data_IF_222276879329
#
_entry.id   IF_222276879329
#
_cell.length_a   1.000
_cell.length_b   1.000
_cell.length_c   1.000
_cell.angle_alpha   90.00
_cell.angle_beta   90.00
_cell.angle_gamma   90.00
#
_symmetry.space_group_name_H-M   'P 1'
#
loop_
_entity.id
_entity.type
_entity.pdbx_description
1 polymer ?
#
# COMPACT_ATOMS: atom_id res chain seq x y z
N UNK A 1 -5.22 -21.92 25.17
CA UNK A 1 -4.18 -21.41 24.00
C UNK A 1 -3.89 -20.13 23.92
N UNK A 2 -4.66 -18.91 23.68
CA UNK A 2 -3.97 -17.94 24.01
C UNK A 2 -3.19 -17.31 25.20
N UNK A 3 -3.05 -18.17 26.31
CA UNK A 3 -2.62 -17.75 27.61
C UNK A 3 -1.06 -18.39 27.03
N UNK A 4 -1.10 -19.83 26.28
CA UNK A 4 -0.05 -20.09 25.87
C UNK A 4 0.84 -19.64 24.54
N UNK A 5 0.35 -19.09 23.99
CA UNK A 5 1.00 -17.61 23.25
C UNK A 5 1.23 -16.10 23.43
N UNK A 6 0.87 -15.61 24.65
CA UNK A 6 1.34 -15.08 25.71
C UNK A 6 2.14 -15.63 26.15
N UNK A 7 2.74 -16.36 26.72
CA UNK A 7 3.77 -17.11 27.53
C UNK A 7 4.83 -17.35 26.65
N UNK A 8 4.92 -17.91 24.93
CA UNK A 8 5.33 -18.15 24.09
C UNK A 8 6.21 -16.79 23.62
N UNK A 9 5.02 -15.69 23.50
CA UNK A 9 5.34 -14.18 22.97
C UNK A 9 6.92 -13.52 23.81
N UNK A 10 6.87 -14.26 25.11
CA UNK A 10 7.97 -12.93 26.25
C UNK A 10 8.93 -14.42 26.07
N UNK A 11 9.22 -15.64 25.64
CA UNK A 11 10.09 -16.50 26.03
C UNK A 11 11.01 -16.11 24.29
N UNK A 12 9.83 -15.81 23.52
CA UNK A 12 10.80 -15.68 22.02
C UNK A 12 11.21 -14.35 22.10
N UNK A 13 10.91 -13.50 22.93
CA UNK A 13 11.61 -11.55 23.01
C UNK A 13 13.05 -11.98 22.60
N UNK A 14 13.85 -12.24 23.01
CA UNK A 14 15.24 -12.43 22.66
C UNK A 14 15.10 -12.49 21.31
N UNK A 15 14.67 -13.48 20.35
CA UNK A 15 14.55 -14.00 19.13
C UNK A 15 14.46 -12.69 18.03
N UNK A 16 13.34 -12.07 18.46
CA UNK A 16 12.78 -10.58 17.93
C UNK A 16 13.85 -9.87 17.78
N UNK A 17 14.67 -9.53 19.02
CA UNK A 17 15.60 -8.85 18.84
C UNK A 17 17.05 -9.03 18.29
N UNK A 18 17.30 -10.40 17.74
CA UNK A 18 18.26 -10.64 16.96
C UNK A 18 17.91 -10.69 15.65
N UNK A 19 16.60 -11.01 15.44
CA UNK A 19 15.65 -10.56 13.70
C UNK A 19 15.59 -8.84 13.46
N UNK A 20 15.48 -8.48 14.47
CA UNK A 20 15.67 -7.04 14.42
C UNK A 20 17.05 -6.59 14.27
N UNK A 21 17.74 -6.90 14.83
CA UNK A 21 19.35 -6.83 15.02
C UNK A 21 19.72 -7.21 13.51
N UNK A 22 19.69 -8.65 12.91
CA UNK A 22 19.66 -8.83 11.66
C UNK A 22 19.11 -7.78 10.38
N UNK A 23 17.99 -7.54 10.65
CA UNK A 23 17.29 -6.48 9.63
C UNK A 23 17.67 -5.00 9.60
N UNK A 24 18.22 -4.60 10.65
CA UNK A 24 19.24 -3.37 10.53
C UNK A 24 20.48 -3.69 9.87
N UNK A 25 21.30 -4.66 9.99
CA UNK A 25 22.39 -4.95 9.27
C UNK A 25 22.18 -5.18 7.55
N UNK A 26 21.10 -5.93 7.58
CA UNK A 26 20.57 -5.45 5.58
C UNK A 26 20.10 -4.23 5.04
N UNK A 27 19.87 -3.54 6.47
CA UNK A 27 19.37 -2.21 5.76
C UNK A 27 17.45 -2.15 5.72
N UNK A 28 16.71 -3.26 6.13
CA UNK A 28 16.09 -2.98 6.29
C UNK A 28 14.77 -2.89 7.39
N UNK A 29 15.74 -1.95 8.75
CA UNK A 29 14.74 -1.13 9.61
C UNK A 29 15.57 -0.37 10.07
N UNK A 30 15.24 0.87 10.22
CA UNK A 30 15.45 2.28 10.66
C UNK A 30 15.99 2.46 12.53
N UNK A 31 17.13 2.70 12.40
CA UNK A 31 17.74 2.74 13.97
C UNK A 31 16.90 3.84 14.47
N UNK A 32 17.09 4.75 13.69
CA UNK A 32 16.04 5.87 14.65
C UNK A 32 14.69 5.92 15.02
N UNK A 33 13.93 4.71 14.66
CA UNK A 33 12.94 4.57 14.80
C UNK A 33 13.04 3.19 15.54
N UNK A 34 13.72 2.15 15.89
CA UNK A 34 13.65 0.84 16.32
C UNK A 34 12.76 0.82 17.55
N UNK A 35 12.86 1.94 18.45
CA UNK A 35 11.84 2.50 19.73
C UNK A 35 10.43 2.03 19.35
N UNK A 36 9.78 2.40 17.92
CA UNK A 36 8.68 2.08 17.75
C UNK A 36 7.79 0.52 17.91
N UNK A 37 9.10 -0.30 17.73
CA UNK A 37 8.53 -1.79 17.74
C UNK A 37 8.89 -2.21 19.17
N UNK A 38 9.34 -1.63 20.08
CA UNK A 38 8.87 -1.71 21.16
C UNK A 38 7.70 -0.90 22.32
N UNK A 39 6.83 -0.34 21.12
CA UNK A 39 6.00 0.72 21.56
C UNK A 39 6.55 2.04 22.48
N UNK A 40 7.62 2.17 22.34
CA UNK A 40 8.20 3.16 22.63
C UNK A 40 8.21 4.19 21.30
N UNK A 41 7.70 5.34 21.50
CA UNK A 41 7.30 6.12 19.96
C UNK A 41 6.54 7.50 20.43
N UNK A 42 5.96 8.14 19.38
CA UNK A 42 4.71 9.15 19.36
C UNK A 42 3.42 8.08 20.42
N UNK A 43 3.18 9.31 21.27
CA UNK A 43 1.95 8.87 22.25
C UNK A 43 0.66 10.00 21.44
N UNK A 44 -0.14 10.05 21.72
CA UNK A 44 -1.54 10.36 21.16
C UNK A 44 -1.35 12.18 21.98
N UNK A 45 -1.31 12.69 20.85
CA UNK A 45 -1.05 14.42 21.31
C UNK A 45 -2.86 14.74 21.81
N UNK A 46 -2.56 15.15 23.33
CA UNK A 46 -3.58 15.35 24.08
C UNK A 46 -4.05 16.92 24.00
N UNK A 47 -4.16 17.44 23.14
CA UNK A 47 -3.96 18.99 22.83
C UNK A 47 -5.49 19.93 22.97
N UNK A 48 -5.40 19.81 24.31
CA UNK A 48 -5.97 21.05 24.77
C UNK A 48 -5.07 22.50 24.49
N UNK A 49 -3.79 22.12 25.40
CA UNK A 49 -2.83 23.14 25.30
C UNK A 49 -2.00 23.70 23.77
N UNK A 50 -2.16 22.72 23.13
CA UNK A 50 -1.27 23.47 21.80
C UNK A 50 -2.43 23.83 20.71
N UNK A 51 -3.06 23.97 21.06
CA UNK A 51 -4.80 25.08 20.44
C UNK A 51 -4.25 25.94 20.99
N UNK A 52 -4.30 26.28 21.75
CA UNK A 52 -4.27 27.62 23.25
C UNK A 52 -2.72 27.82 22.65
N UNK A 53 -1.69 27.37 22.49
CA UNK A 53 -0.68 27.63 21.81
C UNK A 53 -0.31 28.03 20.65
N UNK A 54 -1.43 27.89 19.74
CA UNK A 54 -1.75 28.21 18.39
C UNK A 54 -2.54 29.26 18.01
N UNK A 55 -3.61 29.72 19.08
CA UNK A 55 -4.42 30.68 19.07
C UNK A 55 -3.99 32.32 20.20
N UNK A 56 -2.85 31.91 21.30
CA UNK A 56 -2.18 32.71 21.92
C UNK A 56 -1.08 33.43 20.72
N UNK A 57 -0.43 32.85 19.86
CA UNK A 57 0.36 33.49 19.11
C UNK A 57 -0.40 34.26 17.90
N UNK A 58 -1.65 34.19 18.09
CA UNK A 58 -2.48 35.02 17.02
C UNK A 58 -2.94 36.09 17.85
N UNK A 59 -3.29 36.39 19.17
CA UNK A 59 -3.51 37.46 19.65
C UNK A 59 -2.00 38.09 20.63
N UNK A 60 -1.30 39.23 19.75
CA UNK A 60 -0.65 40.27 20.37
C UNK A 60 -1.54 40.26 21.90
N UNK A 61 -1.15 40.36 22.74
CA UNK A 61 -1.54 40.77 24.09
C UNK A 61 -0.21 41.69 24.89
N UNK A 62 -0.02 42.93 24.08
CA UNK A 62 0.60 43.96 25.23
C UNK A 62 -0.13 44.27 26.36
N UNK A 63 0.57 44.27 27.29
CA UNK A 63 0.43 45.19 28.51
C UNK A 63 0.54 44.66 29.74
N UNK A 64 0.61 45.24 31.17
CA UNK A 64 1.30 44.87 32.03
C UNK A 64 0.29 44.58 32.71
N UNK A 65 -0.32 43.84 34.08
CA UNK A 65 -0.70 44.31 35.30
C UNK A 65 -0.92 42.93 36.66
N UNK A 66 -0.29 42.50 37.78
CA UNK A 66 -0.47 41.71 38.94
C UNK A 66 -1.59 41.30 39.10
N UNK A 67 -2.04 39.93 39.01
CA UNK A 67 -2.96 39.40 39.74
C UNK A 67 -2.46 37.77 40.60
N UNK A 68 -2.75 38.40 41.86
CA UNK A 68 -2.23 37.58 42.98
C UNK A 68 -2.33 35.88 42.78
N UNK A 69 -1.36 35.04 43.41
CA UNK A 69 -0.82 33.64 43.74
C UNK A 69 -1.69 32.84 44.14
N UNK A 70 -3.10 33.62 44.80
CA UNK A 70 -3.80 32.70 45.46
C UNK A 70 -5.59 32.37 44.78
N UNK A 71 -5.88 33.55 43.74
CA UNK A 71 -6.91 33.15 42.47
C UNK A 71 -6.31 32.07 41.63
N UNK A 72 -5.26 31.69 41.39
CA UNK A 72 -4.45 30.80 40.95
C UNK A 72 -5.25 29.49 41.29
N UNK A 73 -4.67 29.32 42.49
CA UNK A 73 -5.07 28.22 42.95
C UNK A 73 -6.65 27.31 42.92
N UNK A 74 -7.01 28.41 43.45
CA UNK A 74 -8.88 28.27 43.09
C UNK A 74 -9.32 27.54 41.82
N UNK A 75 -8.87 28.51 40.47
CA UNK A 75 -9.49 28.23 39.24
C UNK A 75 -8.43 26.99 38.92
N UNK A 76 -7.43 26.75 39.37
CA UNK A 76 -6.54 25.28 38.88
C UNK A 76 -7.64 24.66 39.50
N UNK A 77 -8.27 24.17 40.77
CA UNK A 77 -9.22 23.30 41.17
C UNK A 77 -10.39 22.64 40.66
N UNK A 78 -11.20 24.23 39.95
CA UNK A 78 -12.24 23.90 39.40
C UNK A 78 -12.08 23.72 37.82
N UNK A 79 -10.31 23.93 37.24
CA UNK A 79 -9.91 23.35 36.35
C UNK A 79 -9.15 21.88 35.86
N UNK A 80 -9.01 21.59 37.35
CA UNK A 80 -8.76 20.42 37.06
C UNK A 80 -10.08 19.40 37.57
N UNK A 81 -11.14 19.75 37.82
CA UNK A 81 -12.24 19.63 37.75
C UNK A 81 -12.72 19.43 36.64
N UNK A 82 -12.99 20.04 35.96
CA UNK A 82 -12.94 20.40 34.58
C UNK A 82 -12.32 19.69 33.12
N UNK A 83 -11.17 19.30 34.10
CA UNK A 83 -10.01 18.11 32.89
C UNK A 83 -10.38 16.64 33.44
N UNK A 84 -11.40 17.27 34.14
CA UNK A 84 -11.88 15.24 34.23
C UNK A 84 -13.55 14.78 33.72
N UNK A 85 -14.17 16.21 33.19
CA UNK A 85 -14.50 15.73 31.98
C UNK A 85 -14.11 15.97 30.31
N UNK A 86 -14.09 14.49 29.92
CA UNK A 86 -13.66 14.06 28.90
C UNK A 86 -12.70 15.74 28.30
N UNK A 87 -11.64 16.23 28.19
CA UNK A 87 -11.29 16.82 26.54
C UNK A 87 -11.71 16.47 25.40
N UNK A 88 -12.72 16.32 25.12
CA UNK A 88 -13.05 16.31 23.81
C UNK A 88 -12.13 16.93 22.59
N UNK A 89 -11.32 16.16 21.84
CA UNK A 89 -11.22 17.52 20.15
C UNK A 89 -11.35 16.09 18.99
N UNK A 90 -10.88 15.09 19.60
CA UNK A 90 -11.23 13.85 18.39
C UNK A 90 -11.17 12.32 18.27
N UNK A 91 -12.04 11.67 18.12
CA UNK A 91 -12.09 10.36 18.34
C UNK A 91 -10.89 9.60 17.03
N UNK A 92 -10.25 8.77 17.40
CA UNK A 92 -9.22 7.61 17.17
C UNK A 92 -9.55 6.43 16.29
N UNK A 93 -9.09 6.81 15.05
CA UNK A 93 -9.09 5.56 14.29
C UNK A 93 -8.08 4.70 13.77
N UNK A 94 -7.79 3.64 14.61
CA UNK A 94 -6.17 2.90 14.25
C UNK A 94 -6.46 2.01 13.07
N UNK A 95 -5.80 2.42 11.96
CA UNK A 95 -5.63 1.55 10.54
C UNK A 95 -4.47 0.91 10.39
N UNK A 96 -4.34 -0.56 10.46
CA UNK A 96 -2.82 -1.21 10.11
C UNK A 96 -2.87 -1.91 9.02
N UNK A 97 -2.00 -1.49 8.24
CA UNK A 97 -1.22 -1.64 7.07
C UNK A 97 0.06 -1.58 6.79
N UNK A 98 0.46 -3.38 6.48
CA UNK A 98 1.75 -3.31 6.95
C UNK A 98 2.79 -3.36 5.55
N UNK A 99 2.49 -3.53 4.54
CA UNK A 99 2.79 -3.47 3.35
C UNK A 99 2.27 -2.09 2.30
N UNK A 100 3.22 -1.48 1.31
CA UNK A 100 2.96 -0.66 0.33
C UNK A 100 1.24 -0.74 -0.28
N UNK A 101 0.76 -1.49 -0.89
CA UNK A 101 -0.43 -1.80 -1.07
C UNK A 101 -1.45 -1.51 -0.28
N UNK A 102 -1.42 -2.03 0.89
CA UNK A 102 -2.31 -1.41 1.92
C UNK A 102 -2.11 -0.24 2.56
N UNK A 103 -1.21 0.09 2.47
CA UNK A 103 -0.96 1.72 2.99
C UNK A 103 -1.52 2.42 2.08
N UNK A 104 -1.51 2.32 0.42
CA UNK A 104 -2.16 2.90 -0.39
C UNK A 104 -3.88 2.72 -0.37
N UNK A 105 -4.50 1.82 0.44
CA UNK A 105 -5.66 1.53 0.31
C UNK A 105 -5.91 2.37 2.00
N UNK A 106 -5.34 2.44 2.86
CA UNK A 106 -5.16 3.14 3.96
C UNK A 106 -5.50 4.18 3.74
N UNK A 107 -4.61 4.98 2.53
CA UNK A 107 -4.62 6.55 2.50
C UNK A 107 -6.09 6.66 1.57
N UNK A 108 -6.50 5.90 0.78
CA UNK A 108 -7.69 6.19 0.04
C UNK A 108 -9.11 5.85 1.20
N UNK A 109 -9.01 5.11 2.79
CA UNK A 109 -9.72 5.63 3.12
C UNK A 109 -10.08 6.32 4.29
N UNK A 110 -8.87 7.11 4.84
CA UNK A 110 -8.68 8.21 5.52
C UNK A 110 -9.41 9.18 4.89
N UNK A 111 -8.83 9.53 3.94
CA UNK A 111 -9.22 10.53 2.64
C UNK A 111 -10.96 10.74 2.78
N UNK A 112 -11.66 9.31 2.09
CA UNK A 112 -13.10 9.43 2.33
C UNK A 112 -13.36 9.12 3.64
N UNK A 113 -13.01 8.54 5.17
CA UNK A 113 -13.63 8.71 6.07
C UNK A 113 -13.08 10.01 6.81
N UNK A 114 -12.63 10.64 6.53
CA UNK A 114 -12.59 12.07 6.84
C UNK A 114 -13.45 12.92 6.26
N UNK A 115 -14.39 13.14 5.04
CA UNK A 115 -15.03 13.82 4.59
C UNK A 115 -16.63 13.49 5.33
N UNK A 116 -16.75 12.29 5.55
CA UNK A 116 -18.03 11.80 6.36
C UNK A 116 -18.32 11.79 7.80
N UNK A 117 -16.50 11.81 8.43
CA UNK A 117 -16.10 12.09 10.27
C UNK A 117 -15.09 12.82 10.48
N UNK A 118 -15.54 14.57 10.23
CA UNK A 118 -14.47 15.72 10.10
C UNK A 118 -13.84 15.39 11.24
N UNK A 119 -13.86 15.30 12.01
CA UNK A 119 -13.58 14.94 13.85
C UNK A 119 -12.75 13.66 14.38
N UNK A 120 -12.68 12.78 13.23
CA UNK A 120 -12.19 11.82 13.50
C UNK A 120 -10.50 11.96 13.18
N UNK A 121 -10.02 11.29 14.19
CA UNK A 121 -8.06 11.41 14.03
C UNK A 121 -7.97 10.09 13.56
N UNK A 122 -6.69 9.38 12.65
CA UNK A 122 -6.45 8.45 12.16
C UNK A 122 -4.83 8.25 12.54
N UNK A 123 -4.69 7.16 13.42
CA UNK A 123 -3.16 5.93 13.65
C UNK A 123 -2.96 5.13 12.32
N UNK A 124 -1.99 5.43 11.86
CA UNK A 124 -1.84 4.14 10.47
C UNK A 124 -0.50 3.54 11.43
N UNK A 125 -0.33 2.17 11.36
CA UNK A 125 0.61 1.51 11.24
C UNK A 125 1.01 0.94 10.52
N UNK A 126 2.55 0.60 10.27
CA UNK A 126 3.09 0.03 9.14
C UNK A 126 3.98 -1.08 9.59
N UNK A 127 4.54 -1.98 9.05
CA UNK A 127 5.47 -3.10 9.17
C UNK A 127 7.00 -2.63 8.69
N UNK A 128 6.86 -2.33 7.08
CA UNK A 128 8.17 -1.73 6.12
C UNK A 128 8.33 -0.93 6.07
N UNK A 129 9.86 -0.49 6.35
CA UNK A 129 10.71 0.97 6.08
C UNK A 129 10.23 1.63 4.36
N UNK A 130 9.41 0.81 3.45
CA UNK A 130 9.06 0.94 1.99
C UNK A 130 7.60 1.74 2.67
N UNK A 131 6.92 1.28 3.37
CA UNK A 131 5.22 2.12 3.64
C UNK A 131 6.03 3.49 4.32
N UNK A 132 6.83 2.67 5.20
CA UNK A 132 6.71 4.22 6.37
C UNK A 132 7.38 5.51 5.14
N UNK A 133 8.35 5.15 4.16
CA UNK A 133 8.90 5.65 3.34
C UNK A 133 7.52 6.77 2.45
N UNK A 134 6.65 6.54 1.97
CA UNK A 134 5.62 6.79 1.32
C UNK A 134 4.88 7.34 2.49
N UNK A 135 4.24 7.17 3.77
CA UNK A 135 3.65 7.70 4.36
C UNK A 135 4.44 9.07 4.93
N UNK A 136 5.51 9.06 4.75
CA UNK A 136 6.34 10.55 5.35
C UNK A 136 6.00 11.60 4.14
N UNK A 137 5.40 10.98 2.85
CA UNK A 137 5.00 12.42 1.94
C UNK A 137 3.98 12.40 1.86
N UNK A 138 3.14 11.04 1.98
CA UNK A 138 1.36 11.13 1.83
C UNK A 138 0.35 11.39 2.55
N UNK A 139 0.88 11.14 4.30
CA UNK A 139 0.20 11.23 5.22
C UNK A 139 -0.35 12.57 4.83
N UNK A 140 -1.67 12.48 5.42
CA UNK A 140 -2.65 13.85 5.77
C UNK A 140 -2.27 13.91 6.49
N UNK A 141 -2.43 15.45 7.60
CA UNK A 141 -1.92 16.03 8.63
C UNK A 141 -3.21 15.69 10.20
N UNK A 142 -4.34 15.15 9.42
CA UNK A 142 -5.09 14.78 10.65
C UNK A 142 -4.72 13.35 10.85
N UNK A 143 -4.06 12.28 10.71
CA UNK A 143 -3.06 11.17 10.42
C UNK A 143 -1.71 11.13 10.91
N UNK A 144 -1.53 10.41 11.99
CA UNK A 144 0.25 10.35 12.45
C UNK A 144 0.30 8.64 12.31
N UNK A 145 1.78 8.66 11.73
CA UNK A 145 2.22 7.13 11.51
C UNK A 145 3.34 6.56 12.58
N UNK A 146 3.27 5.97 13.23
CA UNK A 146 4.39 4.75 13.90
C UNK A 146 4.49 3.47 12.97
N UNK A 147 4.94 2.21 13.60
CA UNK A 147 5.08 1.19 13.03
C UNK A 147 4.38 0.58 14.08
N UNK A 148 4.23 -0.79 13.76
CA UNK A 148 3.36 -1.78 14.76
C UNK A 148 4.07 -2.29 15.68
N UNK A 149 4.22 -2.18 16.83
CA UNK A 149 5.26 -2.66 17.79
C UNK A 149 5.26 -4.66 17.41
N UNK A 150 6.02 -4.92 18.04
CA UNK A 150 6.20 -6.24 18.21
C UNK A 150 5.24 -7.03 18.71
N UNK A 151 4.23 -8.26 18.34
CA UNK A 151 3.33 -8.72 18.84
C UNK A 151 3.83 -9.74 19.95
N UNK A 152 4.17 -8.84 20.70
CA UNK A 152 4.16 -8.97 22.52
C UNK A 152 3.02 -8.40 23.05
N UNK A 153 3.03 -9.38 24.47
CA UNK A 153 1.51 -8.81 25.19
C UNK A 153 1.99 -7.17 25.98
N UNK A 154 3.18 -7.29 26.45
CA UNK A 154 3.65 -6.35 26.78
C UNK A 154 3.67 -4.94 26.02
N UNK A 155 4.18 -4.89 24.93
CA UNK A 155 4.37 -3.88 23.91
C UNK A 155 3.17 -3.47 23.27
N UNK A 156 2.61 -4.49 22.82
CA UNK A 156 1.17 -4.39 22.44
C UNK A 156 0.23 -3.37 23.56
N UNK A 157 0.13 -3.65 24.92
CA UNK A 157 -0.71 -3.37 25.82
C UNK A 157 -0.19 -2.00 25.98
N UNK A 158 1.15 -1.39 26.04
CA UNK A 158 1.92 0.01 26.43
C UNK A 158 1.15 0.91 24.88
N UNK A 159 1.73 0.06 23.96
CA UNK A 159 0.73 1.16 22.36
C UNK A 159 -0.19 1.05 22.62
N UNK A 160 -1.64 0.50 23.39
CA UNK A 160 -2.89 0.39 23.25
C UNK A 160 -2.96 1.26 24.46
N UNK A 161 -2.61 1.36 25.32
CA UNK A 161 -2.72 2.47 26.49
C UNK A 161 -2.49 3.95 25.76
N UNK A 162 -1.27 3.96 25.18
CA UNK A 162 -1.12 5.08 24.85
C UNK A 162 -1.47 6.24 23.47
N UNK A 163 -2.34 4.96 23.02
CA UNK A 163 -3.41 5.20 21.52
C UNK A 163 -4.55 5.86 21.83
N UNK A 164 -5.39 4.39 22.57
CA UNK A 164 -6.63 4.73 23.16
C UNK A 164 -7.37 4.90 22.04
N UNK A 165 -7.07 3.67 20.62
CA UNK A 165 -8.20 3.59 19.63
C UNK A 165 -9.46 3.69 20.15
N UNK A 166 -10.78 4.15 19.19
CA UNK A 166 -11.97 3.66 19.30
C UNK A 166 -12.39 3.25 18.07
N UNK A 167 -11.60 2.62 17.19
CA UNK A 167 -11.69 1.77 16.00
C UNK A 167 -10.25 1.07 16.10
N UNK A 168 -10.14 0.58 15.28
CA UNK A 168 -9.05 -0.46 14.70
C UNK A 168 -10.01 -1.39 13.46
N UNK A 169 -9.01 -1.13 12.21
CA UNK A 169 -9.27 -1.36 11.30
C UNK A 169 -7.98 -2.49 10.58
N UNK A 170 -7.87 -3.50 9.99
CA UNK A 170 -6.82 -4.37 9.40
C UNK A 170 -7.38 -4.43 8.58
N UNK A 171 -6.06 -4.23 7.53
CA UNK A 171 -6.09 -4.19 6.03
C UNK A 171 -5.89 -5.43 5.59
N UNK A 172 -6.09 -6.40 5.12
CA UNK A 172 -5.08 -8.06 4.58
C UNK A 172 -5.36 -9.33 5.48
N UNK A 173 -4.48 -9.24 5.51
CA UNK A 173 -3.94 -10.70 5.95
C UNK A 173 -2.89 -11.02 7.57
N UNK A 174 -2.75 -9.95 7.91
CA UNK A 174 -1.81 -9.64 9.31
C UNK A 174 -2.00 -9.79 10.45
N UNK A 175 -2.58 -11.49 11.06
CA UNK A 175 -3.23 -12.00 11.85
C UNK A 175 -2.03 -11.75 13.13
N UNK A 176 -1.74 -11.04 13.54
CA UNK A 176 -1.31 -10.79 14.99
C UNK A 176 -1.73 -11.24 16.09
N UNK A 177 -1.65 -12.38 16.90
CA UNK A 177 -2.73 -12.74 18.03
C UNK A 177 -2.63 -11.93 19.05
N UNK A 178 -0.91 -11.40 19.60
CA UNK A 178 -1.03 -10.53 20.70
C UNK A 178 -2.28 -9.20 20.23
N UNK A 179 -1.85 -8.15 19.23
CA UNK A 179 -2.27 -7.38 19.19
C UNK A 179 -3.66 -7.34 18.80
N UNK A 180 -4.40 -8.24 18.28
CA UNK A 180 -5.96 -8.19 17.93
C UNK A 180 -6.05 -8.80 19.20
N UNK A 181 -6.10 -9.87 19.94
CA UNK A 181 -6.33 -9.99 20.87
C UNK A 181 -6.93 -9.05 22.49
N UNK A 182 -5.60 -8.04 22.45
CA UNK A 182 -5.55 -7.34 23.08
C UNK A 182 -6.45 -5.79 22.43
N UNK A 183 -6.00 -5.85 21.30
CA UNK A 183 -6.82 -4.43 20.58
C UNK A 183 -8.34 -4.56 20.89
N UNK A 184 -9.00 -5.95 20.81
CA UNK A 184 -10.35 -5.98 21.27
C UNK A 184 -10.62 -5.96 22.36
N UNK A 185 -9.57 -5.27 23.33
CA UNK A 185 -10.08 -5.28 24.80
C UNK A 185 -10.43 -3.47 24.98
N UNK A 186 -9.61 -2.71 23.63
CA UNK A 186 -9.80 -1.37 23.91
C UNK A 186 -10.65 -0.63 23.15
N UNK A 187 -10.95 -1.50 21.61
CA UNK A 187 -11.83 -1.07 20.88
C UNK A 187 -12.35 -2.01 19.61
N UNK A 188 -13.54 -1.82 19.05
CA UNK A 188 -13.92 -2.56 17.81
C UNK A 188 -12.39 -2.98 17.46
N UNK A 189 -12.76 -3.57 16.42
CA UNK A 189 -11.70 -4.62 15.14
C UNK A 189 -12.66 -4.70 13.81
N UNK A 190 -12.07 -4.43 12.99
CA UNK A 190 -12.74 -4.59 11.36
C UNK A 190 -11.50 -5.21 11.07
N UNK A 191 -11.79 -6.53 10.09
CA UNK A 191 -11.09 -7.01 9.38
C UNK A 191 -11.27 -6.93 7.59
N UNK A 192 -10.86 -6.00 6.97
CA UNK A 192 -11.34 -5.44 5.84
C UNK A 192 -10.20 -6.10 4.33
N UNK A 193 -10.55 -6.16 3.37
CA UNK A 193 -9.95 -6.84 2.42
C UNK A 193 -9.04 -8.25 2.64
N UNK A 194 -9.44 -8.61 3.60
CA UNK A 194 -9.06 -10.11 4.24
C UNK A 194 -9.19 -11.37 3.43
N UNK A 195 -7.83 -11.62 3.30
CA UNK A 195 -7.41 -12.88 1.85
C UNK A 195 -6.29 -13.87 2.89
N UNK A 196 -6.29 -14.93 2.28
CA UNK A 196 -5.81 -16.03 2.81
C UNK A 196 -4.49 -16.65 1.73
N UNK A 197 -3.54 -16.48 1.88
CA UNK A 197 -2.57 -16.95 0.31
C UNK A 197 -3.04 -18.95 0.88
N UNK A 198 -3.23 -19.89 0.07
CA UNK A 198 -2.88 -21.19 -0.07
C UNK A 198 -2.15 -22.41 0.80
N UNK A 199 -0.80 -21.53 1.27
CA UNK A 199 0.20 -21.98 2.30
C UNK A 199 -0.31 -21.93 3.87
N UNK A 200 -0.78 -20.31 4.02
CA UNK A 200 -1.19 -19.94 5.09
C UNK A 200 -2.64 -20.89 5.38
N UNK A 201 -3.54 -20.96 4.63
CA UNK A 201 -5.02 -21.98 4.65
C UNK A 201 -4.32 -23.10 5.04
N UNK A 202 -3.87 -23.77 4.07
CA UNK A 202 -3.14 -25.32 4.71
C UNK A 202 -2.74 -25.05 6.06
N UNK A 203 -1.58 -24.63 6.54
CA UNK A 203 -1.23 -23.85 8.02
C UNK A 203 -2.43 -23.81 8.96
N UNK A 204 -3.61 -22.85 8.13
CA UNK A 204 -4.75 -22.56 9.24
C UNK A 204 -5.77 -23.52 9.77
N UNK A 205 -5.61 -24.26 8.77
CA UNK A 205 -6.97 -25.65 8.90
C UNK A 205 -6.12 -26.49 9.84
N UNK A 206 -5.15 -26.84 9.48
CA UNK A 206 -3.98 -27.59 10.88
C UNK A 206 -4.29 -26.79 12.55
N UNK A 207 -4.54 -25.86 13.05
CA UNK A 207 -4.62 -25.03 13.40
C UNK A 207 -6.34 -24.23 13.71
N UNK A 208 -7.56 -24.74 13.45
CA UNK A 208 -8.30 -24.32 13.05
C UNK A 208 -9.44 -23.35 14.32
N UNK A 209 -8.76 -23.88 15.65
CA UNK A 209 -9.34 -23.83 16.85
C UNK A 209 -8.90 -22.68 16.99
N UNK A 210 -7.00 -22.27 16.96
CA UNK A 210 -6.77 -21.12 17.42
C UNK A 210 -6.89 -19.97 16.16
N UNK A 211 -6.61 -20.22 14.69
CA UNK A 211 -7.34 -18.74 13.77
C UNK A 211 -8.68 -18.47 14.61
N UNK A 212 -10.05 -19.26 14.75
CA UNK A 212 -11.19 -19.08 15.38
C UNK A 212 -11.10 -18.15 16.79
N UNK A 213 -10.35 -18.23 17.28
CA UNK A 213 -9.90 -17.81 18.89
C UNK A 213 -9.60 -16.46 18.20
N UNK A 214 -8.31 -16.23 17.78
CA UNK A 214 -8.14 -14.88 16.71
C UNK A 214 -9.19 -13.94 16.59
N UNK A 215 -9.92 -14.84 15.06
CA UNK A 215 -10.80 -14.23 14.22
C UNK A 215 -12.07 -13.56 15.07
N UNK A 216 -12.41 -14.40 15.96
CA UNK A 216 -13.53 -14.33 16.67
C UNK A 216 -13.50 -12.40 17.21
N UNK A 217 -12.63 -12.16 17.52
CA UNK A 217 -12.04 -10.57 18.19
C UNK A 217 -12.74 -9.42 17.60
N UNK A 218 -12.61 -9.87 15.90
CA UNK A 218 -13.15 -9.04 14.77
C UNK A 218 -14.65 -8.81 14.91
N UNK A 219 -15.32 -7.58 14.99
CA UNK A 219 -16.80 -6.90 14.79
C UNK A 219 -17.21 -7.23 13.62
N UNK A 220 -16.07 -7.28 12.72
CA UNK A 220 -16.53 -7.25 11.16
C UNK A 220 -15.72 -7.83 10.84
N UNK A 221 -15.78 -8.89 9.53
CA UNK A 221 -15.02 -9.09 8.45
C UNK A 221 -15.43 -9.37 6.96
N UNK A 222 -14.57 -8.60 6.05
CA UNK A 222 -14.78 -8.24 4.85
C UNK A 222 -13.88 -8.93 4.00
N UNK A 223 -13.97 -10.02 3.17
CA UNK A 223 -12.87 -10.45 2.39
C UNK A 223 -12.71 -10.29 0.68
N UNK A 224 -11.47 -9.99 0.17
CA UNK A 224 -11.72 -9.62 -1.10
C UNK A 224 -11.99 -10.63 -2.30
N UNK A 225 -12.30 -11.84 -2.12
CA UNK A 225 -12.49 -12.63 -3.27
C UNK A 225 -13.36 -13.75 -2.47
N UNK A 226 -15.10 -14.05 -3.78
CA UNK A 226 -15.48 -15.39 -2.77
C UNK A 226 -14.46 -16.77 -2.71
N UNK A 227 -13.36 -16.55 -3.25
CA UNK A 227 -12.34 -17.86 -2.99
C UNK A 227 -12.15 -17.71 -1.19
N UNK A 228 -11.81 -16.45 -1.12
CA UNK A 228 -10.98 -15.96 0.73
C UNK A 228 -12.67 -16.00 1.40
N UNK A 229 -13.99 -15.85 0.77
CA UNK A 229 -14.84 -16.39 1.80
C UNK A 229 -15.01 -17.90 1.90
N UNK A 230 -14.56 -18.79 0.49
CA UNK A 230 -14.45 -19.96 0.90
C UNK A 230 -13.94 -20.50 2.06
N UNK A 231 -12.48 -20.14 1.82
CA UNK A 231 -11.56 -20.27 2.90
C UNK A 231 -11.71 -19.46 4.31
N UNK A 232 -12.14 -18.85 4.56
CA UNK A 232 -12.92 -18.27 5.87
C UNK A 232 -13.73 -19.29 6.75
N UNK A 233 -15.15 -19.86 5.63
CA UNK A 233 -16.12 -20.60 5.71
C UNK A 233 -15.57 -22.04 6.56
N UNK A 234 -13.92 -22.43 5.37
CA UNK A 234 -14.01 -23.90 5.66
C UNK A 234 -12.88 -23.60 7.03
N UNK A 235 -12.55 -22.39 7.59
CA UNK A 235 -11.51 -22.15 9.17
C UNK A 235 -12.92 -21.80 10.21
N UNK A 236 -14.33 -22.32 9.71
CA UNK A 236 -15.19 -22.01 10.46
C UNK A 236 -15.60 -20.71 10.99
N UNK A 237 -15.72 -19.70 10.11
CA UNK A 237 -15.91 -18.07 10.27
C UNK A 237 -16.63 -18.12 8.95
N UNK A 238 -18.57 -18.30 9.66
CA UNK A 238 -19.70 -18.01 9.31
C UNK A 238 -20.09 -16.73 8.44
N UNK A 239 -19.39 -15.77 9.08
CA UNK A 239 -19.89 -14.06 9.45
C UNK A 239 -18.84 -13.45 8.47
N UNK A 240 -18.34 -13.90 8.05
CA UNK A 240 -17.42 -13.21 6.93
C UNK A 240 -18.30 -12.50 5.60
N UNK A 241 -18.10 -11.36 5.09
CA UNK A 241 -18.68 -10.82 3.64
C UNK A 241 -18.00 -10.53 2.96
N UNK A 242 -18.34 -11.35 1.34
CA UNK A 242 -17.38 -10.30 0.20
C UNK A 242 -17.82 -9.23 -0.60
N UNK A 243 -17.33 -8.14 -0.26
CA UNK A 243 -17.41 -6.60 -1.11
C UNK A 243 -16.43 -6.51 -2.28
N UNK A 244 -15.43 -7.51 -2.43
CA UNK A 244 -14.74 -7.44 -3.54
C UNK A 244 -13.44 -6.81 -2.78
N UNK A 245 -12.53 -6.88 -4.25
CA UNK A 245 -11.15 -5.80 -3.54
C UNK A 245 -10.99 -4.39 -3.16
N UNK A 246 -11.01 -3.90 -2.46
CA UNK A 246 -11.11 -2.85 -2.07
C UNK A 246 -9.85 -2.11 -2.38
N UNK A 247 -8.58 -2.73 -3.50
CA UNK A 247 -7.67 -2.36 -3.79
C UNK A 247 -8.17 -1.35 -5.47
N UNK A 248 -9.37 -1.97 -5.94
CA UNK A 248 -10.54 -1.12 -7.15
C UNK A 248 -10.17 0.41 -6.89
N UNK A 249 -10.31 0.03 -5.50
CA UNK A 249 -10.72 2.15 -4.78
C UNK A 249 -9.80 3.15 -4.77
N UNK A 250 -8.68 2.09 -5.08
CA UNK A 250 -7.55 3.17 -4.69
C UNK A 250 -7.72 4.21 -5.96
N UNK A 251 -6.98 5.44 -5.27
CA UNK A 251 -6.76 6.54 -6.67
C UNK A 251 -5.58 6.31 -7.89
N UNK A 252 -6.37 6.58 -8.61
CA UNK A 252 -4.78 6.86 -10.05
C UNK A 252 -4.08 7.45 -9.49
N UNK A 253 -3.28 7.24 -9.77
CA UNK A 253 -1.38 7.80 -9.19
C UNK A 253 -1.35 9.11 -9.96
N UNK A 254 -0.64 9.97 -9.11
CA UNK A 254 -0.86 11.30 -9.52
C UNK A 254 0.58 11.46 -11.00
N UNK A 255 0.06 12.35 -11.19
CA UNK A 255 1.11 12.85 -12.59
C UNK A 255 1.01 14.73 -12.66
N UNK A 256 2.66 14.77 -12.38
CA UNK A 256 3.05 15.99 -12.66
C UNK A 256 2.88 16.54 -14.22
N UNK A 257 1.85 17.22 -14.58
CA UNK A 257 1.30 17.48 -15.58
C UNK A 257 2.33 18.37 -16.59
N UNK A 258 3.41 19.20 -15.93
CA UNK A 258 4.13 19.66 -16.41
C UNK A 258 5.52 18.61 -17.04
N UNK A 259 6.12 17.89 -16.55
CA UNK A 259 6.75 16.66 -16.62
C UNK A 259 6.38 15.76 -17.69
N UNK A 260 4.74 15.48 -17.78
CA UNK A 260 3.92 14.78 -18.64
C UNK A 260 4.20 15.38 -20.12
N UNK A 261 3.80 16.77 -19.96
CA UNK A 261 3.46 17.44 -21.38
C UNK A 261 5.40 17.75 -21.80
N UNK A 262 6.20 17.76 -21.30
CA UNK A 262 7.25 17.79 -21.52
C UNK A 262 7.87 16.56 -22.12
N UNK A 263 7.44 14.99 -21.42
CA UNK A 263 7.89 13.93 -21.80
C UNK A 263 6.81 14.29 -22.95
N UNK A 264 5.86 13.67 -23.78
CA UNK A 264 5.40 13.69 -24.91
C UNK A 264 5.85 14.32 -25.75
N UNK A 265 5.95 16.01 -25.65
CA UNK A 265 6.53 16.55 -27.15
C UNK A 265 7.84 15.79 -27.09
N UNK A 266 9.08 15.34 -26.12
CA UNK A 266 10.20 14.42 -26.44
C UNK A 266 10.26 13.46 -26.66
N UNK A 267 9.26 12.65 -26.79
CA UNK A 267 8.72 11.49 -27.11
C UNK A 267 8.23 11.59 -28.86
N UNK A 268 7.90 12.94 -29.00
CA UNK A 268 7.70 13.44 -30.92
C UNK A 268 6.73 11.29 -31.39
N UNK A 269 5.52 11.87 -30.85
CA UNK A 269 4.73 10.54 -31.13
C UNK A 269 4.97 9.35 -31.33
N UNK A 270 6.06 9.18 -30.73
CA UNK A 270 6.62 7.39 -30.60
C UNK A 270 5.75 6.50 -29.75
N UNK A 271 4.95 5.70 -30.12
CA UNK A 271 4.58 4.61 -29.67
C UNK A 271 5.37 4.00 -27.67
N UNK A 272 5.20 4.32 -27.18
CA UNK A 272 5.85 3.88 -25.62
C UNK A 272 5.49 2.36 -25.18
N UNK A 273 6.45 1.41 -24.61
CA UNK A 273 6.35 0.32 -24.15
C UNK A 273 7.15 0.79 -22.83
N UNK A 274 5.80 0.50 -21.74
CA UNK A 274 6.22 0.22 -20.20
C UNK A 274 6.64 -0.96 -19.64
N UNK A 275 7.93 -1.67 -19.38
CA UNK A 275 8.03 -2.48 -18.22
C UNK A 275 8.21 -2.36 -17.17
N UNK A 276 6.98 -2.08 -15.93
CA UNK A 276 7.14 -1.85 -14.70
C UNK A 276 7.24 -2.84 -13.95
N UNK A 277 7.93 -2.07 -13.06
CA UNK A 277 7.89 -3.04 -11.50
C UNK A 277 8.92 -3.92 -11.66
N UNK A 278 9.81 -4.62 -12.77
CA UNK A 278 10.57 -5.36 -12.94
C UNK A 278 11.60 -5.95 -11.98
N UNK A 279 11.46 -7.36 -11.84
CA UNK A 279 12.55 -8.26 -11.16
C UNK A 279 13.82 -9.29 -12.28
N UNK A 280 14.80 -9.16 -11.74
CA UNK A 280 15.65 -9.74 -12.66
C UNK A 280 14.70 -11.06 -13.34
N UNK A 281 14.25 -12.05 -13.09
CA UNK A 281 13.41 -12.46 -13.52
C UNK A 281 12.26 -12.00 -14.59
N UNK A 282 12.02 -10.89 -14.87
CA UNK A 282 11.29 -10.28 -15.86
C UNK A 282 12.39 -9.91 -16.99
N UNK A 283 13.53 -9.09 -16.23
CA UNK A 283 14.76 -8.91 -16.97
C UNK A 283 14.77 -9.67 -18.24
N UNK A 284 15.44 -10.83 -17.64
CA UNK A 284 15.90 -12.07 -18.45
C UNK A 284 15.03 -12.35 -19.82
N UNK A 285 13.65 -12.00 -19.42
CA UNK A 285 12.81 -12.44 -20.77
C UNK A 285 12.63 -11.04 -21.34
N UNK A 286 12.60 -9.97 -20.73
CA UNK A 286 12.16 -8.70 -21.60
C UNK A 286 13.73 -8.47 -22.26
N UNK A 287 14.71 -8.56 -22.01
CA UNK A 287 15.91 -7.69 -22.68
C UNK A 287 16.30 -8.68 -23.79
N UNK A 288 16.00 -10.32 -23.51
CA UNK A 288 16.42 -10.26 -25.39
C UNK A 288 15.69 -10.00 -26.58
N UNK A 289 14.84 -9.92 -26.14
CA UNK A 289 13.44 -9.44 -27.36
C UNK A 289 13.56 -8.14 -27.64
N UNK A 290 14.61 -7.15 -27.62
CA UNK A 290 14.32 -5.59 -27.62
C UNK A 290 14.89 -5.28 -28.93
N UNK A 291 16.07 -5.99 -29.56
CA UNK A 291 16.09 -5.84 -30.74
C UNK A 291 15.33 -6.57 -31.88
N UNK A 292 14.46 -7.40 -31.33
CA UNK A 292 13.73 -7.74 -32.39
C UNK A 292 12.66 -7.11 -32.71
N UNK A 293 12.15 -6.59 -31.21
CA UNK A 293 10.87 -5.24 -31.57
C UNK A 293 11.22 -3.56 -32.20
N UNK A 294 12.72 -3.45 -32.43
CA UNK A 294 13.13 -2.44 -33.10
C UNK A 294 13.19 -2.60 -34.27
N UNK A 295 14.12 -3.63 -34.49
CA UNK A 295 14.14 -3.37 -35.94
C UNK A 295 12.80 -4.19 -36.90
N UNK A 296 11.48 -4.41 -36.43
CA UNK A 296 10.30 -4.17 -36.82
C UNK A 296 9.53 -3.13 -36.80
N UNK A 297 9.75 -2.36 -35.60
CA UNK A 297 8.90 -1.13 -34.86
C UNK A 297 9.95 0.40 -34.71
N UNK A 298 10.44 0.91 -35.49
CA UNK A 298 11.45 1.82 -35.13
C UNK A 298 10.99 3.17 -34.87
N UNK A 299 9.43 3.10 -34.88
CA UNK A 299 8.59 4.61 -34.17
C UNK A 299 8.64 3.72 -32.48
N UNK A 300 8.73 2.85 -31.88
CA UNK A 300 8.32 2.16 -30.50
C UNK A 300 9.92 2.31 -29.78
N UNK A 301 9.48 2.65 -28.48
CA UNK A 301 10.20 3.49 -27.21
C UNK A 301 9.71 2.84 -26.37
N UNK A 302 10.80 1.70 -25.23
CA UNK A 302 11.15 1.18 -24.59
C UNK A 302 11.74 1.89 -23.35
N UNK A 303 10.87 1.72 -21.95
CA UNK A 303 10.86 2.65 -20.56
C UNK A 303 10.74 1.03 -19.80
N UNK A 304 12.10 0.92 -18.60
CA UNK A 304 11.98 -0.08 -18.02
C UNK A 304 12.13 0.44 -16.29
N UNK A 305 11.20 -0.02 -15.33
CA UNK A 305 11.28 0.11 -14.11
C UNK A 305 11.33 -0.48 -13.53
N UNK A 306 12.24 -0.36 -12.92
CA UNK A 306 12.66 -1.94 -11.99
C UNK A 306 11.70 -1.78 -10.75
N UNK A 307 11.60 -2.60 -9.91
CA UNK A 307 10.85 -2.17 -8.66
C UNK A 307 12.35 -1.92 -7.47
N UNK A 308 13.36 -2.10 -7.85
CA UNK A 308 14.61 -1.98 -6.93
C UNK A 308 15.60 -1.00 -8.07
N UNK A 309 15.18 0.18 -7.52
CA UNK A 309 15.81 1.19 -8.39
C UNK A 309 17.52 0.79 -7.96
N UNK A 310 17.83 0.66 -6.82
CA UNK A 310 19.26 0.12 -6.28
C UNK A 310 20.02 -0.61 -7.65
N UNK A 311 19.17 -1.71 -8.37
CA UNK A 311 20.13 -2.47 -9.00
C UNK A 311 20.49 -1.75 -10.86
N UNK A 312 20.31 -0.19 -10.85
CA UNK A 312 20.49 -0.10 -11.75
C UNK A 312 21.41 -0.40 -12.31
N UNK A 313 22.88 -0.31 -11.75
CA UNK A 313 24.14 -1.04 -12.29
C UNK A 313 24.20 -2.27 -12.59
N UNK A 314 23.46 -3.35 -12.03
CA UNK A 314 23.40 -4.40 -12.83
C UNK A 314 22.55 -4.48 -13.96
N UNK A 315 21.05 -3.79 -13.90
CA UNK A 315 20.69 -3.75 -15.05
C UNK A 315 21.32 -3.43 -16.67
N UNK A 316 22.23 -2.19 -16.44
CA UNK A 316 23.07 -1.46 -17.32
C UNK A 316 23.64 -2.42 -17.64
N UNK A 317 24.15 -3.44 -16.77
CA UNK A 317 25.47 -4.11 -17.30
C UNK A 317 24.33 -5.28 -18.04
N UNK A 318 23.58 -6.04 -17.81
CA UNK A 318 22.79 -6.95 -18.69
C UNK A 318 22.50 -6.67 -19.63
N UNK A 319 22.20 -5.08 -20.07
CA UNK A 319 21.79 -4.81 -20.93
C UNK A 319 23.05 -4.79 -21.89
N UNK A 320 23.87 -4.37 -21.93
CA UNK A 320 25.29 -4.83 -22.41
C UNK A 320 25.76 -5.79 -23.03
N UNK A 321 25.51 -6.73 -22.28
CA UNK A 321 25.15 -8.74 -22.84
C UNK A 321 24.51 -8.87 -23.84
N UNK A 322 23.26 -7.83 -24.21
CA UNK A 322 22.34 -8.07 -25.19
C UNK A 322 22.86 -7.19 -25.91
N UNK A 323 23.76 -6.21 -26.02
CA UNK A 323 24.26 -4.96 -27.22
C UNK A 323 23.37 -3.80 -27.05
N UNK A 324 22.73 -3.58 -26.25
CA UNK A 324 21.73 -2.68 -25.71
C UNK A 324 21.97 -1.42 -24.81
N UNK A 325 22.05 -0.27 -25.90
CA UNK A 325 22.24 1.47 -25.11
C UNK A 325 21.11 1.50 -24.07
N UNK A 326 21.75 2.31 -22.84
CA UNK A 326 20.11 2.25 -22.17
C UNK A 326 21.11 3.44 -20.97
N UNK A 327 20.05 4.37 -20.83
CA UNK A 327 20.28 5.74 -20.07
C UNK A 327 19.25 5.46 -19.03
N UNK A 328 19.69 5.71 -17.61
CA UNK A 328 19.43 6.09 -16.76
C UNK A 328 18.73 7.42 -16.41
N UNK A 329 17.47 7.87 -15.52
CA UNK A 329 16.50 9.22 -15.54
C UNK A 329 17.43 9.45 -14.06
N UNK A 330 18.22 8.71 -13.88
CA UNK A 330 19.51 9.46 -12.79
C UNK A 330 20.33 10.27 -13.22
N UNK A 331 20.60 9.94 -14.57
CA UNK A 331 21.53 10.33 -15.58
C UNK A 331 21.01 11.23 -16.58
N UNK A 332 20.03 11.36 -16.47
CA UNK A 332 19.39 12.31 -17.86
C UNK A 332 17.81 12.18 -17.54
N UNK A 333 17.42 13.43 -17.70
CA UNK A 333 15.94 13.76 -16.68
C UNK A 333 14.76 13.11 -17.97
N UNK A 334 15.11 13.32 -18.58
CA UNK A 334 14.57 12.89 -19.90
C UNK A 334 15.25 11.59 -20.98
N UNK A 335 14.36 11.16 -21.64
CA UNK A 335 15.19 9.59 -22.78
C UNK A 335 16.06 9.86 -23.22
N UNK A 336 16.83 9.55 -23.91
CA UNK A 336 17.91 9.84 -24.93
C UNK A 336 17.60 8.56 -25.94
N UNK A 337 16.63 9.37 -26.67
CA UNK A 337 15.95 8.60 -28.02
C UNK A 337 16.87 7.69 -28.84
N UNK A 338 18.12 8.11 -29.09
CA UNK A 338 18.91 7.45 -29.68
C UNK A 338 19.45 5.91 -28.88
N UNK A 339 19.36 5.58 -27.55
CA UNK A 339 19.27 4.69 -26.79
C UNK A 339 18.35 3.64 -27.40
N UNK A 340 18.28 2.40 -27.26
CA UNK A 340 17.70 1.40 -27.29
C UNK A 340 16.28 0.91 -26.02
N UNK A 341 16.64 1.75 -24.46
CA UNK A 341 15.72 1.58 -23.77
C UNK A 341 16.00 2.81 -22.29
N UNK A 342 15.42 3.74 -21.96
CA UNK A 342 15.33 4.50 -21.09
C UNK A 342 15.06 3.32 -19.60
N UNK A 343 15.56 3.66 -18.59
CA UNK A 343 15.62 3.21 -17.34
C UNK A 343 15.18 3.78 -16.00
N UNK A 344 14.14 4.09 -15.47
CA UNK A 344 13.33 5.12 -14.57
C UNK A 344 14.06 4.69 -13.15
N UNK A 345 14.94 5.18 -12.51
CA UNK A 345 15.21 4.62 -11.37
C UNK A 345 15.07 5.78 -10.40
N UNK A 346 13.64 5.94 -9.90
CA UNK A 346 13.38 6.70 -9.12
C UNK A 346 11.83 6.22 -8.70
N UNK A 347 11.75 6.71 -7.66
CA UNK A 347 10.36 5.99 -6.99
C UNK A 347 9.10 7.30 -7.24
N UNK A 348 7.80 6.97 -7.26
CA UNK A 348 6.85 8.07 -7.04
C UNK A 348 6.81 8.57 -8.61
N UNK A 349 6.71 8.30 -9.35
CA UNK A 349 6.72 8.59 -10.95
C UNK A 349 6.43 7.72 -11.99
N UNK A 350 5.81 6.68 -11.48
CA UNK A 350 5.05 5.29 -12.40
C UNK A 350 3.95 5.89 -13.13
N UNK A 351 3.46 6.86 -12.56
CA UNK A 351 1.98 7.45 -13.15
C UNK A 351 2.35 8.01 -14.32
N UNK A 352 3.36 9.09 -14.20
CA UNK A 352 4.07 9.53 -15.70
C UNK A 352 4.16 8.83 -16.44
N UNK A 353 4.77 7.75 -16.30
CA UNK A 353 5.44 6.77 -17.79
C UNK A 353 4.22 6.18 -17.98
N UNK A 354 2.90 5.45 -16.85
CA UNK A 354 1.84 4.89 -17.37
C UNK A 354 0.90 5.99 -18.31
N UNK A 355 1.16 7.38 -18.21
CA UNK A 355 0.07 8.47 -19.09
C UNK A 355 0.28 8.55 -20.32
N UNK A 356 2.03 8.16 -20.41
CA UNK A 356 2.82 8.41 -22.06
C UNK A 356 2.58 6.41 -22.59
N UNK A 357 2.15 5.54 -21.68
CA UNK A 357 2.26 4.34 -22.52
C UNK A 357 1.48 3.72 -23.11
N UNK A 358 1.51 3.21 -24.28
CA UNK A 358 0.53 2.28 -24.94
C UNK A 358 -0.11 0.76 -24.45
N UNK A 359 1.54 0.63 -24.12
CA UNK A 359 1.35 -0.96 -23.43
C UNK A 359 2.01 -1.12 -22.55
N UNK A 360 1.58 -1.83 -21.09
CA UNK A 360 2.34 -1.93 -20.17
C UNK A 360 2.57 -2.63 -19.83
N UNK A 361 3.79 -3.89 -19.59
CA UNK A 361 4.39 -5.29 -18.74
C UNK A 361 4.49 -4.97 -17.56
N UNK A 362 3.44 -5.61 -16.64
CA UNK A 362 3.54 -5.59 -14.86
C UNK A 362 4.30 -6.68 -14.71
N UNK A 363 5.65 -6.14 -14.21
CA UNK A 363 6.81 -7.13 -13.79
C UNK A 363 6.10 -7.78 -12.33
N UNK A 364 7.25 -8.34 -11.74
CA UNK A 364 6.91 -9.63 -10.74
C UNK A 364 6.29 -10.68 -10.68
N UNK A 365 5.88 -10.71 -11.91
CA UNK A 365 5.02 -11.59 -12.81
C UNK A 365 5.47 -12.74 -13.65
N UNK A 366 6.94 -13.31 -13.24
CA UNK A 366 7.34 -14.33 -13.44
C UNK A 366 7.45 -15.29 -12.42
N UNK A 367 8.18 -14.88 -11.11
CA UNK A 367 8.13 -15.49 -10.11
C UNK A 367 7.88 -14.74 -8.48
N UNK A 368 7.59 -13.48 -8.42
CA UNK A 368 6.80 -12.67 -7.43
C UNK A 368 5.51 -12.47 -6.70
N UNK A 369 4.68 -13.45 -7.85
CA UNK A 369 3.79 -13.45 -7.79
C UNK A 369 2.64 -12.39 -8.23
N UNK A 370 3.60 -11.38 -9.62
CA UNK A 370 2.78 -10.07 -9.58
C UNK A 370 2.87 -9.30 -9.13
N UNK A 371 3.02 -8.01 -9.75
CA UNK A 371 2.77 -6.75 -8.74
C UNK A 371 1.26 -6.24 -9.44
N UNK A 372 1.54 -5.18 -8.87
CA UNK A 372 -0.44 -4.32 -8.75
C UNK A 372 -0.27 -4.29 -10.64
N UNK A 373 -1.21 -4.78 -11.49
CA UNK A 373 -2.40 -4.66 -12.56
C UNK A 373 -2.96 -3.50 -12.64
N UNK A 374 -3.94 -3.55 -11.35
CA UNK A 374 -4.67 -1.63 -11.54
C UNK A 374 -4.30 -0.56 -11.98
N UNK A 375 -2.94 -0.39 -11.40
CA UNK A 375 -2.43 1.08 -11.43
C UNK A 375 -2.23 1.48 -12.85
N UNK A 376 -1.92 0.71 -14.24
CA UNK A 376 -1.78 1.09 -15.11
C UNK A 376 -2.91 0.49 -15.90
N UNK A 377 -4.37 0.05 -15.34
CA UNK A 377 -5.75 0.07 -16.03
C UNK A 377 -6.40 1.07 -16.13
N UNK A 378 -5.75 1.91 -14.53
CA UNK A 378 -6.67 3.49 -14.73
C UNK A 378 -5.55 4.37 -15.47
N UNK A 379 -5.11 4.25 -16.45
CA UNK A 379 -4.23 4.89 -17.85
C UNK A 379 -4.31 4.55 -18.84
N UNK A 380 -5.31 3.22 -18.87
CA UNK A 380 -5.74 2.56 -20.64
C UNK A 380 -4.92 2.08 -21.56
N UNK A 381 -4.29 1.74 -20.31
CA UNK A 381 -2.71 1.03 -21.15
C UNK A 381 -3.26 -0.51 -21.29
N UNK A 382 -2.55 -1.38 -22.66
CA UNK A 382 -3.34 -2.55 -22.48
C UNK A 382 -1.81 -3.03 -21.83
N UNK A 383 -2.48 -4.11 -21.03
CA UNK A 383 -2.07 -4.81 -19.95
C UNK A 383 -1.16 -6.77 -20.40
N UNK A 384 -0.02 -6.28 -20.51
CA UNK A 384 0.36 -7.96 -20.46
C UNK A 384 1.32 -8.24 -18.85
N UNK A 385 0.99 -9.49 -18.39
CA UNK A 385 1.77 -10.29 -17.74
C UNK A 385 2.52 -11.62 -17.67
N UNK A 386 2.95 -11.93 -16.83
CA UNK A 386 4.03 -13.45 -16.81
C UNK A 386 2.86 -14.22 -15.86
N UNK A 387 3.93 -15.87 -16.06
CA UNK A 387 2.55 -16.60 -15.73
C UNK A 387 2.03 -16.82 -14.25
N UNK A 388 2.94 -16.11 -13.32
CA UNK A 388 2.58 -15.92 -11.98
C UNK A 388 2.29 -14.66 -11.04
N UNK A 389 0.99 -14.76 -10.98
CA UNK A 389 -0.01 -13.96 -10.32
C UNK A 389 -0.42 -14.17 -9.15
N UNK A 390 -0.01 -15.12 -8.46
CA UNK A 390 -0.34 -15.80 -7.04
C UNK A 390 -0.88 -14.55 -5.50
N UNK A 391 -0.30 -13.56 -6.29
CA UNK A 391 -0.40 -12.56 -5.20
C UNK A 391 -1.76 -11.77 -5.53
N UNK A 392 -1.99 -11.40 -6.71
CA UNK A 392 -3.62 -11.01 -7.40
C UNK A 392 -4.32 -11.92 -8.00
N UNK A 393 -4.20 -13.27 -7.57
CA UNK A 393 -5.49 -13.94 -8.64
C UNK A 393 -6.36 -13.79 -9.03
N UNK A 394 -7.06 -13.18 -8.24
CA UNK A 394 -8.43 -12.92 -8.54
C UNK A 394 -8.65 -11.82 -9.61
N UNK A 395 -7.40 -10.60 -9.53
CA UNK A 395 -7.82 -9.53 -10.03
C UNK A 395 -7.29 -10.10 -11.16
N UNK A 396 -6.00 -10.95 -11.45
CA UNK A 396 -5.73 -11.51 -12.68
C UNK A 396 -7.13 -12.08 -13.69
N UNK A 397 -7.39 -13.19 -13.23
CA UNK A 397 -8.45 -13.47 -13.78
C UNK A 397 -9.75 -12.61 -14.18
N UNK A 398 -10.26 -11.97 -13.09
CA UNK A 398 -10.83 -11.08 -13.46
C UNK A 398 -10.75 -9.76 -14.69
N UNK A 399 -9.32 -9.28 -15.14
CA UNK A 399 -8.97 -8.66 -15.86
C UNK A 399 -8.44 -9.74 -16.88
N UNK A 400 -8.23 -10.80 -17.09
CA UNK A 400 -8.45 -11.66 -18.24
C UNK A 400 -9.61 -12.03 -18.96
N UNK A 401 -11.11 -12.24 -17.89
CA UNK A 401 -11.78 -12.64 -18.14
C UNK A 401 -13.03 -11.23 -18.86
N UNK A 402 -12.49 -10.33 -19.10
CA UNK A 402 -12.97 -8.98 -19.45
C UNK A 402 -12.07 -8.44 -20.71
N UNK A 403 -11.32 -9.45 -21.42
CA UNK A 403 -9.98 -9.18 -22.35
C UNK A 403 -9.48 -7.37 -22.20
N UNK A 404 -8.94 -7.64 -21.20
CA UNK A 404 -8.51 -6.63 -20.40
C UNK A 404 -7.06 -6.53 -20.01
N UNK A 405 -6.72 -7.63 -20.43
CA UNK A 405 -5.30 -7.84 -20.23
C UNK A 405 -4.48 -9.10 -21.21
N UNK A 406 -3.61 -9.79 -21.23
CA UNK A 406 -2.53 -10.70 -21.50
C UNK A 406 -1.98 -11.40 -21.07
N UNK A 407 -2.11 -12.72 -20.60
CA UNK A 407 -1.34 -13.55 -19.90
C UNK A 407 -0.48 -14.25 -20.93
N UNK A 408 1.31 -14.19 -20.09
CA UNK A 408 2.08 -14.80 -21.21
C UNK A 408 3.16 -15.62 -20.56
N UNK A 409 3.21 -16.80 -21.29
CA UNK A 409 4.11 -17.45 -20.66
C UNK A 409 5.83 -17.35 -20.98
N UNK A 410 6.72 -16.83 -22.00
CA UNK A 410 7.87 -16.95 -21.77
C UNK A 410 8.21 -15.68 -22.83
N UNK A 411 9.58 -15.53 -23.06
CA UNK A 411 9.95 -14.69 -23.90
C UNK A 411 9.44 -14.52 -25.22
N UNK A 412 9.06 -15.56 -25.84
CA UNK A 412 8.71 -15.99 -27.62
C UNK A 412 6.97 -15.22 -27.06
N UNK A 413 6.37 -15.62 -26.65
CA UNK A 413 5.04 -15.34 -26.43
C UNK A 413 4.93 -13.90 -25.89
N UNK A 414 5.89 -13.40 -25.29
CA UNK A 414 5.99 -11.47 -24.64
C UNK A 414 5.95 -11.07 -26.52
N UNK A 415 7.16 -12.00 -27.61
CA UNK A 415 7.59 -10.86 -28.68
C UNK A 415 6.48 -10.93 -29.69
N UNK A 416 5.97 -12.38 -29.46
CA UNK A 416 4.75 -12.56 -30.74
C UNK A 416 3.38 -11.67 -30.11
N UNK A 417 3.11 -11.52 -28.59
CA UNK A 417 1.85 -10.88 -28.56
C UNK A 417 2.71 -9.32 -28.80
N UNK A 418 3.57 -8.94 -28.61
CA UNK A 418 3.91 -7.50 -28.95
C UNK A 418 3.91 -7.39 -30.37
N UNK A 419 4.88 -7.82 -30.82
CA UNK A 419 4.54 -7.82 -32.49
C UNK A 419 2.66 -7.69 -32.91
N UNK A 420 2.07 -8.55 -32.77
CA UNK A 420 0.70 -8.55 -32.95
C UNK A 420 0.08 -7.10 -33.02
N UNK A 421 0.25 -6.82 -31.13
CA UNK A 421 -0.34 -5.36 -30.55
C UNK A 421 0.25 -4.16 -31.41
N UNK A 422 1.28 -4.62 -31.70
CA UNK A 422 2.29 -3.24 -32.28
C UNK A 422 2.22 -2.78 -33.86
N UNK A 423 1.37 -4.06 -34.69
CA UNK A 423 0.96 -4.56 -36.26
C UNK A 423 0.09 -3.39 -36.22
N UNK A 424 0.01 -2.18 -37.30
CA UNK A 424 -1.13 -1.71 -37.45
C UNK A 424 -2.25 -1.96 -37.86
N UNK A 425 -2.66 -3.57 -38.37
CA UNK A 425 -3.64 -3.91 -38.82
C UNK A 425 -4.70 -4.48 -37.67
N UNK A 426 -3.85 -4.83 -36.31
CA UNK A 426 -4.53 -4.94 -34.81
C UNK A 426 -4.55 -3.82 -34.49
N UNK A 427 -4.46 -2.29 -34.48
CA UNK A 427 -4.76 -1.59 -33.84
C UNK A 427 -6.17 -1.56 -33.10
N UNK A 428 -7.03 -1.59 -33.68
CA UNK A 428 -8.70 -2.01 -32.68
C UNK A 428 -8.69 -2.93 -31.97
N UNK A 429 -7.26 -3.92 -32.05
CA UNK A 429 -7.48 -4.99 -31.33
C UNK A 429 -6.71 -4.40 -29.55
N UNK A 430 -5.80 -3.79 -30.01
CA UNK A 430 -4.98 -2.66 -28.83
C UNK A 430 -6.19 -1.90 -28.18
N UNK A 431 -6.46 -1.01 -28.92
CA UNK A 431 -7.45 -0.22 -28.49
C UNK A 431 -8.45 -0.83 -27.46
N UNK A 432 -8.91 -1.69 -28.17
CA UNK A 432 -10.22 -2.75 -27.20
C UNK A 432 -9.27 -3.13 -26.00
N UNK A 433 -8.62 -3.88 -26.26
CA UNK A 433 -7.61 -3.98 -24.82
C UNK A 433 -7.38 -2.65 -23.70
N UNK A 434 -7.56 -2.02 -24.53
CA UNK A 434 -6.99 -0.36 -22.91
C UNK A 434 -8.35 -0.02 -23.27
N UNK A 435 -9.63 -0.04 -23.65
CA UNK A 435 -10.62 0.50 -23.17
C UNK A 435 -11.40 -0.50 -22.31
N UNK A 436 -11.29 -1.80 -22.05
CA UNK A 436 -11.60 -2.72 -21.69
C UNK A 436 -11.03 -2.36 -20.51
N UNK A 437 -9.77 -2.33 -20.20
CA UNK A 437 -8.35 -2.26 -18.91
C UNK A 437 -9.32 -1.13 -18.34
N UNK A 438 -9.52 0.01 -18.92
CA UNK A 438 -9.63 1.38 -18.34
C UNK A 438 -11.43 1.03 -17.10
N UNK A 439 -12.67 0.49 -18.30
CA UNK A 439 -13.90 -0.13 -17.71
C UNK A 439 -13.82 -1.16 -17.10
N UNK A 440 -12.51 -2.09 -16.59
CA UNK A 440 -12.50 -3.17 -15.81
C UNK A 440 -12.27 -2.47 -14.82
N UNK A 441 -11.50 -1.19 -14.17
CA UNK A 441 -11.25 -0.53 -13.20
C UNK A 441 -12.51 0.42 -12.81
N UNK A 442 -12.75 1.04 -13.84
CA UNK A 442 -14.14 2.23 -13.31
C UNK A 442 -15.42 1.69 -12.82
N UNK A 443 -15.41 0.40 -13.37
CA UNK A 443 -17.20 -0.47 -12.78
C UNK A 443 -16.83 -0.88 -11.65
N UNK A 444 -15.72 -1.38 -11.39
CA UNK A 444 -15.68 -1.57 -10.18
C UNK A 444 -15.18 -0.42 -8.60
N UNK A 445 -14.64 0.58 -9.08
CA UNK A 445 -13.83 1.07 -7.86
C UNK A 445 -15.06 1.95 -7.08
N UNK A 446 -16.01 2.79 -7.34
CA UNK A 446 -16.99 2.96 -7.07
C UNK A 446 -17.77 2.38 -6.14
N UNK A 447 -18.60 1.54 -6.78
CA UNK A 447 -19.45 0.44 -6.00
C UNK A 447 -18.32 0.12 -4.67
N UNK A 448 -17.06 -0.58 -5.25
CA UNK A 448 -16.39 -1.35 -3.89
C UNK A 448 -16.33 -0.17 -2.87
N UNK A 449 -15.77 0.89 -3.01
CA UNK A 449 -15.81 2.07 -2.16
C UNK A 449 -16.79 2.40 -0.96
N UNK A 450 -17.96 2.82 -1.87
CA UNK A 450 -19.32 2.91 -1.31
C UNK A 450 -19.67 1.74 -0.28
N UNK A 451 -19.48 0.86 -1.20
CA UNK A 451 -20.17 -0.62 -0.03
C UNK A 451 -18.84 -0.83 1.52
N UNK A 452 -18.08 -0.43 1.24
CA UNK A 452 -16.67 -0.73 2.38
C UNK A 452 -17.20 0.47 3.48
N UNK A 453 -17.29 2.29 2.66
CA UNK A 453 -17.75 3.13 3.75
C UNK A 453 -18.95 2.79 4.61
N UNK A 454 -19.92 2.10 3.85
CA UNK A 454 -21.12 2.08 4.28
C UNK A 454 -21.23 1.17 5.51
N UNK A 455 -20.39 0.12 5.34
CA UNK A 455 -20.30 -0.93 6.66
C UNK A 455 -19.11 -0.40 8.02
N UNK A 456 -18.11 0.59 7.09
CA UNK A 456 -16.83 1.50 8.29
C UNK A 456 -17.87 2.25 8.78
N UNK A 457 -19.00 2.93 8.51
CA UNK A 457 -19.33 4.02 9.18
C UNK A 457 -20.08 3.26 10.26
N UNK A 458 -21.04 2.50 10.40
CA UNK A 458 -21.75 1.32 11.26
C UNK A 458 -20.70 1.43 12.65
N UNK A 459 -19.01 1.79 12.44
CA UNK A 459 -18.71 1.53 13.63
C UNK A 459 -17.62 3.07 13.82
N UNK A 460 -17.89 3.66 12.90
CA UNK A 460 -17.17 4.84 13.54
C UNK A 460 -17.89 5.77 15.22
N UNK A 461 -16.69 6.07 16.14
CA UNK A 461 -16.96 6.78 16.78
C UNK A 461 -17.87 7.72 16.95
#
# INVERSE_FOLDING_TARGET
>A
MMLLYYTLSFILLPVYFIIIFIRLLIGKEDIRRIQERFAIGKQRQNSALDFIQMSVNKEGFTDHKTTSYVDMHRNASLMYKLSLERSYAHSLVWIHAASVGEVMTALTLIHNISKLAPNVRFLITSWTNASAKILSTKLPKIATHQFLPIDNVIFTRKFLRNWQPDLGIFIESELWPCTINEGAKYCKLLLINARISNKSFKAWLKRKRFFQLIIKNFSKIIVQSERDLQKFNALGISDAMNLGNIKFANEKLLVNQEKLSKLILHLDNRRVLVFASTHPEDEEVILPIINNLKEQFIDCYIILIPRHPERIKSIINNCKLHHLSATAKSQNDLPVLNNDLYIVDRFGEMGLFFSVATISFIGGSFKQGGHNILEAAYFSNCIIFGPDMSKNTDIAKGILQNNAAIQIKNGKDLLNTLTSLLNANNALKLKTYRENALKFVENNQKKILDEYLQIIKQFLP
#
